data_IF_296601185286
#
_entry.id   IF_296601185286
#
_cell.length_a   1.000
_cell.length_b   1.000
_cell.length_c   1.000
_cell.angle_alpha   90.00
_cell.angle_beta   90.00
_cell.angle_gamma   90.00
#
_symmetry.space_group_name_H-M   'P 1'
#
loop_
_entity.id
_entity.type
_entity.pdbx_description
1 polymer ?
#
# COMPACT_ATOMS: atom_id res chain seq x y z
N UNK A 1 -20.52 10.58 69.40
CA UNK A 1 -20.25 10.82 68.29
C UNK A 1 -20.90 9.57 67.11
N UNK A 2 -22.07 10.05 66.24
CA UNK A 2 -22.59 9.60 65.83
C UNK A 2 -22.55 8.89 64.16
N UNK A 3 -21.84 7.97 63.81
CA UNK A 3 -21.28 7.95 62.43
C UNK A 3 -22.41 7.63 61.45
N UNK A 4 -22.39 8.69 60.82
CA UNK A 4 -23.38 8.19 59.42
C UNK A 4 -22.89 7.78 57.77
N UNK A 5 -23.91 6.97 58.01
CA UNK A 5 -23.44 5.72 56.72
C UNK A 5 -24.57 6.26 55.54
N UNK A 6 -23.81 6.75 54.40
CA UNK A 6 -24.34 6.61 53.29
C UNK A 6 -24.47 5.27 52.51
N UNK A 7 -25.46 5.22 51.73
CA UNK A 7 -25.88 3.88 51.18
C UNK A 7 -26.07 4.49 49.51
N UNK A 8 -24.92 4.14 49.03
CA UNK A 8 -25.17 4.77 47.25
C UNK A 8 -25.92 3.57 46.52
N UNK A 9 -26.98 3.90 45.60
CA UNK A 9 -28.17 2.76 44.53
C UNK A 9 -27.12 2.60 43.81
N UNK A 10 -27.10 1.22 43.59
CA UNK A 10 -26.78 0.54 42.59
C UNK A 10 -27.92 0.47 41.07
N UNK A 11 -27.10 1.02 40.08
CA UNK A 11 -28.39 0.87 38.80
C UNK A 11 -27.91 0.07 38.29
N UNK A 12 -28.93 -0.53 37.34
CA UNK A 12 -29.62 -1.86 37.04
C UNK A 12 -28.99 -1.94 35.24
N UNK A 13 -28.30 -2.16 35.00
CA UNK A 13 -27.63 -3.06 33.55
C UNK A 13 -28.15 -3.71 32.67
N UNK A 14 -28.87 -2.41 31.90
CA UNK A 14 -29.86 -2.83 30.57
C UNK A 14 -29.33 -3.20 29.58
N UNK A 15 -29.33 -4.16 29.20
CA UNK A 15 -28.49 -4.96 28.38
C UNK A 15 -29.18 -4.31 26.77
N UNK A 16 -28.29 -3.57 25.84
CA UNK A 16 -28.16 -3.10 24.34
C UNK A 16 -27.82 -4.64 23.34
N UNK A 17 -29.15 -4.58 22.62
CA UNK A 17 -28.61 -5.55 21.56
C UNK A 17 -28.77 -4.46 20.39
N UNK A 18 -27.33 -4.87 19.97
CA UNK A 18 -26.83 -4.07 18.55
C UNK A 18 -27.73 -4.96 17.23
N UNK A 19 -27.89 -3.94 16.60
CA UNK A 19 -28.84 -4.69 15.51
C UNK A 19 -27.20 -5.72 13.89
N UNK A 20 -28.03 -6.04 13.43
CA UNK A 20 -26.68 -7.00 12.59
C UNK A 20 -26.71 -6.36 11.70
N UNK A 21 -25.07 -6.00 11.38
CA UNK A 21 -25.26 -5.14 10.47
C UNK A 21 -25.08 -6.07 9.05
N UNK A 22 -25.50 -5.62 7.92
CA UNK A 22 -26.22 -6.46 6.68
C UNK A 22 -24.82 -6.72 6.02
N UNK A 23 -24.50 -7.20 5.20
CA UNK A 23 -23.49 -7.63 4.76
C UNK A 23 -23.05 -6.65 3.57
N UNK A 24 -22.51 -6.20 3.18
CA UNK A 24 -21.69 -4.97 1.97
C UNK A 24 -22.43 -5.65 0.52
N UNK A 25 -22.36 -4.77 -0.17
CA UNK A 25 -22.57 -5.37 -1.22
C UNK A 25 -21.64 -6.03 -2.30
N UNK A 26 -21.72 -6.98 -3.14
CA UNK A 26 -20.60 -7.71 -4.18
C UNK A 26 -20.30 -6.57 -5.55
N UNK A 27 -18.94 -5.77 -4.88
CA UNK A 27 -18.47 -4.88 -5.97
C UNK A 27 -18.30 -6.35 -7.26
N UNK A 28 -19.32 -5.99 -8.45
CA UNK A 28 -19.12 -6.39 -9.94
C UNK A 28 -17.69 -6.41 -9.69
N UNK A 29 -16.71 -7.49 -10.20
CA UNK A 29 -15.14 -7.40 -10.77
C UNK A 29 -16.01 -7.37 -12.33
N UNK A 30 -15.67 -6.17 -12.76
CA UNK A 30 -15.91 -5.44 -14.07
C UNK A 30 -14.51 -6.02 -14.89
N UNK A 31 -14.45 -7.06 -15.48
CA UNK A 31 -13.46 -7.70 -15.66
C UNK A 31 -13.48 -6.64 -17.60
N UNK A 32 -14.08 -5.91 -17.79
CA UNK A 32 -13.09 -4.56 -19.03
C UNK A 32 -11.73 -4.92 -18.98
N UNK A 33 -11.41 -5.89 -19.25
CA UNK A 33 -9.92 -5.73 -20.10
C UNK A 33 -10.22 -3.87 -20.88
N UNK A 34 -9.15 -2.74 -19.90
CA UNK A 34 -9.29 -1.97 -20.52
C UNK A 34 -8.62 -2.00 -22.33
N UNK A 35 -8.90 -1.96 -23.39
CA UNK A 35 -7.76 -2.06 -24.29
C UNK A 35 -6.62 -1.46 -23.96
N UNK A 36 -5.77 -2.04 -24.09
CA UNK A 36 -4.40 -1.87 -23.67
C UNK A 36 -4.10 -1.03 -25.24
N UNK A 37 -4.18 0.32 -25.66
CA UNK A 37 -4.31 1.01 -26.67
C UNK A 37 -3.20 0.72 -27.22
N UNK A 38 -3.04 1.30 -28.57
CA UNK A 38 -2.26 0.27 -29.47
C UNK A 38 -0.35 0.89 -29.20
N UNK A 39 0.21 0.56 -28.33
CA UNK A 39 1.08 1.01 -27.58
C UNK A 39 2.32 1.69 -29.24
N UNK A 40 2.25 2.69 -29.63
CA UNK A 40 3.02 3.44 -29.79
C UNK A 40 4.54 2.65 -29.03
N UNK A 41 5.42 2.04 -29.44
CA UNK A 41 6.72 1.41 -29.19
C UNK A 41 7.52 2.13 -28.37
N UNK A 42 7.48 2.71 -27.11
CA UNK A 42 8.34 4.00 -26.69
C UNK A 42 9.44 3.18 -26.47
N UNK A 43 10.45 3.48 -27.01
CA UNK A 43 11.68 3.35 -27.17
C UNK A 43 12.70 2.85 -25.12
N UNK A 44 12.16 2.18 -25.18
CA UNK A 44 12.33 2.51 -23.99
C UNK A 44 13.43 1.54 -23.34
N UNK A 45 14.44 2.59 -23.09
CA UNK A 45 15.85 2.44 -22.46
C UNK A 45 15.85 1.67 -21.30
N UNK A 46 15.55 0.84 -21.19
CA UNK A 46 13.72 0.50 -19.84
C UNK A 46 13.97 0.78 -18.78
N UNK A 47 13.48 1.99 -18.06
CA UNK A 47 13.58 1.39 -16.27
C UNK A 47 13.73 0.39 -15.85
N UNK A 48 12.29 -0.42 -16.71
CA UNK A 48 11.57 -1.49 -16.41
C UNK A 48 12.58 -2.83 -16.62
N UNK A 49 13.43 -2.75 -17.77
CA UNK A 49 14.41 -4.11 -18.19
C UNK A 49 15.26 -4.02 -17.40
N UNK A 50 15.94 -2.76 -16.18
CA UNK A 50 16.91 -2.56 -15.35
C UNK A 50 16.09 -3.35 -14.24
N UNK A 51 14.90 -2.86 -13.95
CA UNK A 51 14.17 -3.50 -12.91
C UNK A 51 14.24 -4.76 -12.57
N UNK A 52 13.51 -5.78 -13.59
CA UNK A 52 13.48 -6.84 -13.99
C UNK A 52 14.88 -7.82 -14.08
N UNK A 53 15.69 -7.37 -14.50
CA UNK A 53 17.60 -7.99 -14.23
C UNK A 53 18.07 -7.77 -12.92
N UNK A 54 17.44 -7.11 -11.74
CA UNK A 54 18.19 -6.98 -10.45
C UNK A 54 17.47 -8.28 -9.71
N UNK A 55 17.54 -9.66 -9.90
CA UNK A 55 17.59 -10.83 -9.22
C UNK A 55 16.17 -12.14 -9.79
N UNK A 56 16.52 -13.28 -9.02
CA UNK A 56 15.65 -14.01 -8.77
C UNK A 56 14.18 -13.76 -8.94
N UNK A 57 13.09 -13.89 -9.19
CA UNK A 57 11.86 -13.33 -8.77
C UNK A 57 11.30 -14.61 -7.60
N UNK A 58 12.42 -15.74 -7.64
CA UNK A 58 12.04 -16.61 -6.72
C UNK A 58 12.80 -16.85 -5.01
N UNK A 59 13.56 -15.84 -5.40
CA UNK A 59 14.38 -15.51 -3.98
C UNK A 59 13.97 -14.33 -3.24
N UNK A 60 13.11 -14.74 -2.44
CA UNK A 60 12.70 -13.87 -0.92
C UNK A 60 13.49 -12.31 -0.98
N UNK A 61 14.79 -12.52 -0.26
CA UNK A 61 15.38 -11.50 -0.93
C UNK A 61 15.71 -10.55 -1.42
N UNK A 62 15.71 -11.13 -2.65
CA UNK A 62 15.73 -10.39 -4.15
C UNK A 62 14.71 -9.40 -4.53
N UNK A 63 13.08 -10.82 -4.05
CA UNK A 63 11.88 -10.14 -4.22
C UNK A 63 11.62 -8.92 -3.49
N UNK A 64 12.05 -8.80 -2.20
CA UNK A 64 11.85 -7.73 -1.59
C UNK A 64 12.45 -6.28 -1.94
N UNK A 65 14.10 -6.55 -2.13
CA UNK A 65 15.29 -5.03 -2.89
C UNK A 65 14.20 -5.13 -4.33
N UNK A 66 13.78 -5.56 -4.94
CA UNK A 66 12.70 -5.36 -5.88
C UNK A 66 11.30 -4.93 -5.99
N UNK A 67 10.40 -5.05 -4.92
CA UNK A 67 9.55 -4.86 -4.68
C UNK A 67 10.08 -2.96 -4.02
N UNK A 68 10.69 -3.14 -3.28
CA UNK A 68 11.36 -1.33 -2.68
C UNK A 68 12.12 -0.45 -3.86
N UNK A 69 12.49 -1.05 -4.69
CA UNK A 69 13.24 -0.16 -5.94
C UNK A 69 11.67 -0.01 -7.10
N UNK A 70 10.96 -0.90 -7.24
CA UNK A 70 9.88 -0.75 -7.90
C UNK A 70 8.52 0.61 -7.17
N UNK A 71 8.86 0.42 -5.42
CA UNK A 71 7.70 1.35 -5.17
C UNK A 71 8.62 2.66 -5.34
N UNK A 72 10.07 2.97 -5.23
CA UNK A 72 11.09 4.20 -5.37
C UNK A 72 10.31 4.60 -7.03
N UNK A 73 10.63 3.26 -7.80
CA UNK A 73 10.51 4.06 -9.43
C UNK A 73 8.97 4.48 -9.44
N UNK A 74 8.09 3.83 -9.37
CA UNK A 74 6.32 4.19 -9.47
C UNK A 74 6.01 4.44 -8.92
N UNK A 75 6.20 5.05 -7.67
CA UNK A 75 5.60 6.05 -6.19
C UNK A 75 5.85 7.64 -6.45
N UNK A 76 6.66 7.63 -8.28
CA UNK A 76 6.53 9.49 -8.34
C UNK A 76 5.36 9.84 -9.26
N UNK A 77 5.11 10.82 -9.19
CA UNK A 77 4.24 11.59 -9.77
C UNK A 77 4.16 11.17 -11.62
N UNK A 78 5.40 11.06 -11.91
CA UNK A 78 5.83 10.86 -13.37
C UNK A 78 5.68 9.64 -13.68
N UNK A 79 5.03 8.56 -13.01
CA UNK A 79 5.49 7.16 -13.17
C UNK A 79 4.07 6.83 -13.78
N UNK A 80 4.49 6.79 -15.15
CA UNK A 80 3.27 6.24 -16.42
C UNK A 80 2.80 4.20 -15.60
N UNK A 81 1.30 4.51 -15.81
CA UNK A 81 0.82 3.47 -15.13
C UNK A 81 0.75 2.11 -16.11
N UNK A 82 1.35 2.21 -17.70
CA UNK A 82 1.63 1.06 -18.46
C UNK A 82 3.28 0.48 -18.11
N UNK A 83 3.94 1.45 -17.48
CA UNK A 83 4.95 0.70 -16.84
C UNK A 83 5.32 0.11 -15.60
N UNK A 84 4.21 0.64 -14.81
CA UNK A 84 3.85 -0.57 -14.17
C UNK A 84 3.11 -1.87 -13.74
N UNK A 85 2.52 -1.68 -15.25
CA UNK A 85 1.68 -2.75 -15.44
C UNK A 85 2.73 -4.07 -16.06
N UNK A 86 3.64 -3.46 -16.70
CA UNK A 86 4.19 -4.26 -17.49
C UNK A 86 5.30 -4.83 -16.50
N UNK A 87 5.71 -3.64 -15.78
CA UNK A 87 6.95 -4.93 -14.48
C UNK A 87 5.76 -5.78 -14.08
N UNK A 88 4.93 -5.32 -13.25
CA UNK A 88 4.04 -6.31 -12.68
C UNK A 88 3.71 -8.08 -13.49
N UNK A 89 3.49 -7.55 -15.02
CA UNK A 89 3.04 -8.45 -15.73
C UNK A 89 4.61 -9.49 -16.05
N UNK A 90 5.70 -9.31 -16.56
CA UNK A 90 6.95 -9.51 -16.47
C UNK A 90 7.57 -10.03 -15.17
N UNK A 91 7.24 -10.15 -14.01
CA UNK A 91 7.81 -10.38 -12.73
C UNK A 91 6.23 -11.00 -12.11
N UNK A 92 5.41 -11.73 -13.03
CA UNK A 92 4.34 -13.01 -12.90
C UNK A 92 3.39 -12.51 -11.79
N UNK A 93 3.43 -11.55 -11.67
CA UNK A 93 2.62 -10.91 -10.52
C UNK A 93 0.55 -10.96 -10.67
N UNK A 94 0.40 -10.91 -11.99
CA UNK A 94 -0.86 -11.03 -12.86
C UNK A 94 -1.98 -9.89 -11.47
N UNK A 95 -1.46 -8.45 -12.39
CA UNK A 95 -1.98 -7.32 -11.92
C UNK A 95 -3.66 -7.57 -12.49
N UNK A 96 -4.47 -6.84 -11.46
CA UNK A 96 -5.79 -6.95 -11.86
C UNK A 96 -6.39 -5.46 -11.76
N UNK A 97 -6.61 -4.90 -12.62
CA UNK A 97 -6.73 -3.20 -12.67
C UNK A 97 -8.82 -2.86 -12.43
N UNK A 98 -9.26 -2.24 -10.85
CA UNK A 98 -10.59 -2.14 -11.22
C UNK A 98 -10.81 -0.69 -11.47
N UNK A 99 -11.81 0.08 -11.84
CA UNK A 99 -11.91 1.26 -12.42
C UNK A 99 -13.39 1.79 -11.16
N UNK A 100 -12.89 2.97 -10.51
CA UNK A 100 -14.24 3.45 -9.77
C UNK A 100 -14.99 4.48 -10.48
N UNK A 101 -15.84 4.91 -10.84
CA UNK A 101 -16.31 6.20 -11.93
C UNK A 101 -17.28 7.09 -10.85
N UNK A 102 -17.26 6.76 -9.31
CA UNK A 102 -18.17 7.34 -8.96
C UNK A 102 -17.56 8.95 -8.84
N UNK A 103 -16.58 9.19 -9.18
CA UNK A 103 -16.43 10.72 -8.86
C UNK A 103 -16.77 11.75 -9.62
N UNK A 104 -17.36 11.22 -11.10
CA UNK A 104 -17.83 12.18 -12.47
C UNK A 104 -17.02 11.32 -13.69
N UNK A 105 -17.22 12.11 -14.62
CA UNK A 105 -16.78 11.75 -15.93
C UNK A 105 -15.25 12.36 -15.84
N UNK A 106 -14.87 13.25 -15.31
CA UNK A 106 -13.55 13.21 -15.41
C UNK A 106 -12.37 13.14 -14.50
N UNK A 107 -13.27 12.57 -13.42
CA UNK A 107 -12.39 11.95 -11.81
C UNK A 107 -12.26 10.48 -12.19
N UNK A 108 -11.46 9.55 -12.98
CA UNK A 108 -10.94 8.37 -12.86
C UNK A 108 -10.33 8.01 -11.75
N UNK A 109 -10.35 6.69 -10.73
CA UNK A 109 -9.70 6.25 -9.52
C UNK A 109 -9.49 4.97 -10.41
N UNK A 110 -8.43 4.57 -10.54
CA UNK A 110 -7.86 3.08 -10.67
C UNK A 110 -7.05 2.75 -9.49
N UNK A 111 -7.75 1.23 -9.35
CA UNK A 111 -7.05 0.17 -8.30
C UNK A 111 -6.38 -0.31 -9.05
N UNK A 112 -5.27 -0.86 -8.83
CA UNK A 112 -4.20 -1.65 -9.22
C UNK A 112 -4.17 -3.38 -7.78
N UNK A 113 -4.37 -3.89 -8.37
CA UNK A 113 -3.88 -5.09 -7.09
C UNK A 113 -2.96 -6.07 -7.83
N UNK A 114 -2.29 -7.44 -7.72
CA UNK A 114 -1.64 -8.58 -7.70
C UNK A 114 -2.68 -9.38 -7.26
N UNK A 115 -2.89 -10.64 -8.09
CA UNK A 115 -3.49 -11.95 -7.60
C UNK A 115 -2.70 -12.77 -7.43
N UNK A 116 -0.57 -12.45 -7.69
CA UNK A 116 0.00 -13.48 -7.01
C UNK A 116 1.36 -12.38 -6.87
N UNK A 117 1.16 -12.39 -5.37
CA UNK A 117 2.60 -11.04 -5.00
C UNK A 117 3.74 -12.06 -5.23
N UNK A 118 5.69 -11.31 -5.27
CA UNK A 118 5.97 -11.83 -5.18
C UNK A 118 6.50 -12.57 -4.32
N UNK A 119 7.61 -13.38 -3.75
CA UNK A 119 7.91 -14.12 -2.68
C UNK A 119 8.74 -13.06 -1.70
N UNK A 120 8.06 -13.64 -0.63
CA UNK A 120 8.30 -13.09 0.82
C UNK A 120 7.55 -11.64 0.86
N UNK A 121 6.88 -11.09 -0.43
CA UNK A 121 5.57 -9.92 -0.33
C UNK A 121 4.31 -10.35 -0.01
N UNK A 122 3.27 -9.43 0.42
CA UNK A 122 1.63 -9.53 0.10
C UNK A 122 0.64 -8.50 -0.50
N UNK A 123 -0.06 -8.42 -0.78
CA UNK A 123 -1.41 -7.11 -0.98
C UNK A 123 -0.92 -6.14 -1.46
N UNK A 124 0.06 -6.04 -2.65
CA UNK A 124 0.66 -4.92 -3.71
C UNK A 124 -0.55 -4.18 -4.19
N UNK A 125 -0.18 -3.02 -3.55
CA UNK A 125 -1.82 -2.22 -4.42
C UNK A 125 -0.94 -0.56 -5.06
N UNK A 126 -1.72 -0.76 -5.68
CA UNK A 126 -1.56 0.80 -6.62
C UNK A 126 -2.84 1.72 -6.88
N UNK A 127 -3.01 3.01 -6.56
CA UNK A 127 -3.74 3.54 -6.39
C UNK A 127 -3.40 4.68 -7.29
N UNK A 128 -4.30 4.85 -8.61
CA UNK A 128 -3.77 6.25 -9.40
C UNK A 128 -5.44 6.78 -9.57
N UNK A 129 -5.21 8.11 -9.56
CA UNK A 129 -6.13 9.18 -9.78
C UNK A 129 -6.15 10.38 -11.01
N UNK A 130 -7.19 10.48 -11.50
CA UNK A 130 -7.32 11.41 -12.48
C UNK A 130 -7.10 12.90 -11.88
N UNK A 131 -6.27 13.95 -12.22
CA UNK A 131 -6.04 15.40 -12.27
C UNK A 131 -6.14 16.18 -13.40
N UNK A 132 -7.34 17.50 -13.58
CA UNK A 132 -6.86 18.18 -15.00
C UNK A 132 -6.88 17.22 -15.84
N UNK A 133 -7.56 16.10 -16.46
CA UNK A 133 -7.26 15.13 -17.05
C UNK A 133 -6.23 14.16 -16.81
N UNK A 134 -4.98 14.04 -16.42
CA UNK A 134 -4.00 13.70 -16.53
C UNK A 134 -3.76 12.52 -14.96
N UNK A 135 -3.47 11.81 -14.95
CA UNK A 135 -3.48 10.63 -14.21
C UNK A 135 -1.77 10.46 -13.39
N UNK A 136 -1.97 10.56 -12.14
CA UNK A 136 -0.79 10.75 -11.43
C UNK A 136 -1.00 9.12 -10.28
N UNK A 137 -0.28 8.53 -9.80
CA UNK A 137 0.13 7.66 -8.36
C UNK A 137 -0.16 8.53 -7.52
N UNK A 138 -1.79 8.41 -6.31
CA UNK A 138 -1.64 9.28 -5.56
C UNK A 138 -1.40 7.92 -4.30
N UNK A 139 -0.73 6.38 -4.66
CA UNK A 139 -0.63 6.03 -3.60
C UNK A 139 0.25 3.83 -4.35
N UNK A 140 1.10 3.70 -3.39
CA UNK A 140 1.59 2.40 -3.96
C UNK A 140 2.46 2.24 -2.54
N UNK A 141 1.68 0.46 -2.64
CA UNK A 141 1.84 0.07 -1.39
C UNK A 141 2.54 -1.70 -1.34
N UNK A 142 2.60 -2.22 -0.06
CA UNK A 142 2.85 -3.83 -0.46
C UNK A 142 3.17 -4.08 0.81
N UNK A 143 2.86 -5.23 1.29
CA UNK A 143 3.44 -5.95 3.15
C UNK A 143 4.45 -6.78 2.69
N UNK A 144 5.04 -6.65 4.21
CA UNK A 144 6.27 -8.18 4.21
C UNK A 144 6.29 -8.91 5.77
N UNK A 145 6.72 -9.98 5.89
CA UNK A 145 6.74 -10.34 6.76
C UNK A 145 8.67 -10.32 7.52
N UNK A 146 9.16 -9.71 6.75
CA UNK A 146 10.30 -9.36 7.07
C UNK A 146 10.42 -8.58 8.09
N UNK A 147 11.49 -8.29 9.09
CA UNK A 147 11.61 -7.29 10.13
C UNK A 147 11.28 -6.33 9.79
N UNK A 148 10.91 -5.27 11.09
CA UNK A 148 10.94 -3.93 10.46
C UNK A 148 11.83 -3.44 10.75
N UNK A 149 12.87 -3.69 10.99
CA UNK A 149 14.38 -2.97 11.59
C UNK A 149 14.83 -3.52 9.86
N UNK A 150 15.50 -4.83 9.65
CA UNK A 150 15.78 -5.13 8.37
C UNK A 150 15.12 -4.33 7.13
N UNK A 151 13.75 -4.46 6.93
CA UNK A 151 13.02 -3.32 5.91
C UNK A 151 13.31 -2.00 6.17
N UNK A 152 13.41 -1.51 7.16
CA UNK A 152 13.46 0.00 7.54
C UNK A 152 15.28 0.55 7.09
N UNK A 153 16.22 -0.33 7.49
CA UNK A 153 17.50 -0.36 6.70
C UNK A 153 17.63 -0.55 5.21
N UNK A 154 17.16 -1.40 4.63
CA UNK A 154 17.16 -1.49 3.28
C UNK A 154 16.32 0.09 2.17
N UNK A 155 15.86 0.41 3.38
CA UNK A 155 14.61 1.91 2.68
C UNK A 155 15.81 3.09 2.92
N UNK A 156 16.41 2.72 3.87
CA UNK A 156 17.27 3.80 4.38
C UNK A 156 18.53 3.77 3.21
N UNK A 157 19.03 2.24 2.62
CA UNK A 157 20.19 2.14 1.87
C UNK A 157 19.67 2.36 0.79
N UNK A 158 18.70 1.90 0.10
CA UNK A 158 18.16 2.38 -0.99
C UNK A 158 17.65 3.90 -1.47
N UNK A 159 17.29 4.72 -0.42
CA UNK A 159 17.47 6.36 -0.57
C UNK A 159 18.25 6.85 -0.54
N UNK A 160 19.51 6.47 0.10
CA UNK A 160 20.94 7.14 -0.29
C UNK A 160 21.38 7.14 -1.46
N UNK A 161 21.68 5.46 -1.87
CA UNK A 161 21.60 5.04 -3.51
C UNK A 161 21.48 5.90 -4.47
N UNK A 162 19.51 6.45 -4.59
CA UNK A 162 18.83 7.05 -4.68
C UNK A 162 19.28 8.74 -4.61
N UNK A 163 20.38 9.19 -3.85
CA UNK A 163 20.06 10.58 -3.30
C UNK A 163 18.60 10.98 -3.00
N UNK A 164 17.98 10.35 -2.76
CA UNK A 164 16.72 10.90 -2.07
C UNK A 164 17.11 11.43 -0.55
N UNK A 165 16.08 11.89 -0.16
CA UNK A 165 16.28 12.56 1.18
C UNK A 165 15.97 10.89 2.81
N UNK A 166 17.13 10.58 3.22
CA UNK A 166 17.25 9.53 3.67
C UNK A 166 16.75 9.78 5.69
N UNK A 167 16.70 10.61 6.04
CA UNK A 167 15.95 11.19 7.11
C UNK A 167 14.98 10.96 7.49
N UNK A 168 14.27 9.87 8.64
CA UNK A 168 12.80 10.15 9.17
C UNK A 168 12.58 11.44 9.37
N UNK A 169 11.31 12.15 8.95
CA UNK A 169 10.76 13.08 9.80
C UNK A 169 9.89 12.28 11.35
N UNK A 170 9.21 10.92 11.56
CA UNK A 170 8.50 10.36 12.73
C UNK A 170 9.34 9.32 13.63
N UNK A 171 9.09 9.57 14.68
CA UNK A 171 9.82 9.23 15.87
C UNK A 171 9.49 7.72 16.53
N UNK A 172 8.22 7.34 16.48
CA UNK A 172 8.04 5.69 17.15
C UNK A 172 8.95 4.68 16.26
N UNK A 173 10.07 4.96 16.83
CA UNK A 173 10.89 3.26 16.14
C UNK A 173 10.93 2.43 15.92
N UNK A 174 9.89 1.34 16.65
CA UNK A 174 9.89 0.40 17.19
C UNK A 174 8.56 0.07 15.76
N UNK A 175 7.71 0.94 15.54
CA UNK A 175 6.57 0.78 15.14
C UNK A 175 6.34 1.65 13.59
N UNK A 176 7.34 3.10 13.53
CA UNK A 176 6.82 3.82 12.16
C UNK A 176 7.55 4.43 12.01
N UNK A 177 7.56 4.54 10.74
CA UNK A 177 8.73 5.92 10.20
C UNK A 177 7.85 6.09 9.05
N UNK A 178 8.54 7.54 8.65
CA UNK A 178 8.18 8.37 7.48
C UNK A 178 9.02 9.21 6.82
N UNK A 179 9.28 9.01 6.16
CA UNK A 179 10.73 9.98 4.81
C UNK A 179 9.66 10.97 4.05
N UNK A 180 10.18 11.86 3.86
CA UNK A 180 9.31 12.80 3.00
C UNK A 180 10.48 13.57 2.63
N UNK A 181 9.54 13.29 0.10
CA UNK A 181 10.40 13.32 -0.68
C UNK A 181 10.08 14.71 -1.02
N UNK A 182 11.28 14.97 -1.79
CA UNK A 182 11.13 16.63 -2.31
C UNK A 182 9.78 16.56 -3.55
N UNK A 183 9.23 15.97 -3.90
CA UNK A 183 8.01 15.97 -4.87
C UNK A 183 6.86 15.95 -4.72
N UNK A 184 6.87 15.90 -2.87
CA UNK A 184 5.74 16.57 -2.61
C UNK A 184 4.73 14.79 -2.43
N UNK A 185 5.95 13.63 -1.94
CA UNK A 185 5.36 12.13 -1.99
C UNK A 185 6.02 12.19 -0.17
N UNK A 186 5.55 10.98 0.45
CA UNK A 186 6.41 10.26 1.47
C UNK A 186 6.60 8.80 1.08
N UNK A 187 6.99 8.43 2.22
CA UNK A 187 7.56 6.95 2.14
C UNK A 187 6.92 6.35 3.88
N UNK A 188 5.44 5.61 3.96
CA UNK A 188 5.25 5.00 5.16
C UNK A 188 5.87 3.71 4.84
N UNK A 189 6.66 3.42 6.72
CA UNK A 189 6.30 2.02 6.87
C UNK A 189 6.03 1.98 8.09
N UNK A 190 5.48 0.96 8.44
CA UNK A 190 3.87 0.43 9.60
C UNK A 190 4.83 -0.78 10.24
N UNK A 191 4.88 -1.20 11.46
CA UNK A 191 4.37 -2.29 12.11
C UNK A 191 3.07 -2.80 11.96
N UNK A 192 2.43 -3.61 11.66
CA UNK A 192 1.24 -3.56 11.99
C UNK A 192 0.79 -4.34 13.29
N UNK A 193 0.19 -3.95 13.89
CA UNK A 193 -0.64 -4.22 15.62
C UNK A 193 -2.11 -5.29 15.33
N UNK A 194 -2.34 -5.93 16.24
CA UNK A 194 -3.75 -6.86 15.85
C UNK A 194 -4.89 -5.94 15.44
N UNK A 195 -5.07 -4.45 16.45
CA UNK A 195 -5.89 -3.50 15.75
C UNK A 195 -6.02 -2.94 14.24
N UNK A 196 -4.56 -3.11 13.80
CA UNK A 196 -4.60 -2.39 12.38
C UNK A 196 -5.27 -3.75 11.23
N UNK A 197 -4.80 -4.81 12.17
CA UNK A 197 -5.32 -5.89 11.01
C UNK A 197 -6.80 -6.26 11.36
N UNK A 198 -7.56 -6.30 12.19
CA UNK A 198 -8.97 -6.15 12.44
C UNK A 198 -9.82 -5.43 11.99
N UNK A 199 -8.95 -4.07 11.74
CA UNK A 199 -9.75 -2.92 11.24
C UNK A 199 -9.97 -2.65 9.40
N UNK A 200 -8.86 -3.67 9.22
CA UNK A 200 -8.20 -3.05 7.65
C UNK A 200 -9.33 -3.66 6.59
N UNK A 201 -9.81 -2.62 5.91
CA UNK A 201 -11.34 -2.72 4.99
C UNK A 201 -11.20 -3.34 3.81
N UNK A 202 -9.45 -3.74 3.56
CA UNK A 202 -9.62 -4.45 1.90
C UNK A 202 -9.14 -5.93 2.02
N UNK A 203 -8.02 -6.41 3.42
CA UNK A 203 -7.44 -7.51 3.44
C UNK A 203 -7.74 -8.27 4.31
N UNK A 204 -8.14 -9.98 4.15
CA UNK A 204 -8.26 -10.64 5.29
C UNK A 204 -7.27 -11.03 6.19
N UNK A 205 -7.15 -10.83 7.57
CA UNK A 205 -6.01 -11.28 8.01
C UNK A 205 -6.09 -12.40 9.37
N UNK A 206 -5.13 -12.66 9.95
CA UNK A 206 -5.07 -13.47 10.62
C UNK A 206 -4.48 -13.09 12.05
N UNK A 207 -4.28 -13.58 13.10
CA UNK A 207 -3.68 -13.37 14.39
C UNK A 207 -1.78 -13.38 14.09
N UNK A 208 -1.74 -14.39 13.11
CA UNK A 208 -0.50 -14.45 12.56
C UNK A 208 0.31 -13.57 11.59
N UNK A 209 -0.31 -12.78 11.49
CA UNK A 209 -0.09 -11.65 10.56
C UNK A 209 0.38 -10.22 11.34
N UNK A 210 0.51 -10.82 12.97
CA UNK A 210 0.76 -9.64 13.51
C UNK A 210 2.39 -9.21 13.48
N UNK A 211 2.53 -7.84 13.04
CA UNK A 211 4.00 -7.58 13.15
C UNK A 211 4.56 -7.43 11.32
N UNK A 212 3.66 -7.69 10.79
CA UNK A 212 3.97 -7.44 8.97
C UNK A 212 4.11 -5.99 8.97
N UNK A 213 5.19 -5.91 8.27
CA UNK A 213 5.44 -4.57 7.83
C UNK A 213 4.89 -4.40 6.66
N UNK A 214 3.87 -2.95 6.76
CA UNK A 214 3.58 -2.34 5.58
C UNK A 214 4.76 -1.16 5.16
N UNK A 215 4.14 -0.99 3.64
CA UNK A 215 5.11 0.05 3.20
C UNK A 215 4.36 0.77 1.87
N UNK A 216 4.19 1.75 1.90
CA UNK A 216 3.70 2.65 0.87
C UNK A 216 4.54 3.60 0.79
N UNK A 217 4.42 4.47 -0.91
CA UNK A 217 4.49 5.67 -1.08
C UNK A 217 3.28 6.62 -1.69
N UNK A 218 3.22 7.51 -0.60
CA UNK A 218 1.97 8.17 -1.13
C UNK A 218 2.05 9.58 -1.41
N UNK A 219 1.31 10.20 -2.10
CA UNK A 219 0.80 12.00 -2.22
C UNK A 219 1.14 12.69 -0.94
N UNK A 220 1.28 13.36 -0.16
CA UNK A 220 1.14 14.06 0.69
C UNK A 220 0.08 14.96 0.16
N UNK A 221 -1.08 14.90 1.15
CA UNK A 221 -2.08 15.40 1.43
C UNK A 221 -2.06 16.45 2.56
N UNK A 222 -1.99 17.94 1.96
CA UNK A 222 -1.77 19.40 2.97
C UNK A 222 -2.98 19.86 3.24
#
# INVERSE_FOLDING_TARGET
MSLNKSKTPLIPLTLLTLPLVGCPPKNKEVQNQIPLGNNESVNSGDPVKKLVSLGDPQNSKDSLSQMLQALILFGRPDAHLNDLIQYLIQTKQKPVIYSDHSAGEDAKILNIRTKRPLLGTRYFSAHYETDHGKLFVASISFETQESFVHTRQRIETLLSQENLPSQAVSLNENHTRLWELNNGYQIFLKKLTWEDLVNHPTNAYTKKDVGTVFISIEKKIH
#
